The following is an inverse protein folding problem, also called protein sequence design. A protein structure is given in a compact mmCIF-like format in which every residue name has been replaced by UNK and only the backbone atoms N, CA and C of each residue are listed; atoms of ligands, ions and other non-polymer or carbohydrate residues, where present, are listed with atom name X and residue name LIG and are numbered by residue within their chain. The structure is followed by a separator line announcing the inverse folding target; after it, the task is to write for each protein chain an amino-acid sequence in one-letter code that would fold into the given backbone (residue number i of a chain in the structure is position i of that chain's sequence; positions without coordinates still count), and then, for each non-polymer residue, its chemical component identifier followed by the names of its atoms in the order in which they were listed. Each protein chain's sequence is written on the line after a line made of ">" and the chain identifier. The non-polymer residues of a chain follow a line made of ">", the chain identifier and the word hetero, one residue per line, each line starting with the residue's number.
data_IF_725182926792
#
_entry.id   IF_725182926792
#
_cell.length_a   1.000
_cell.length_b   1.000
_cell.length_c   1.000
_cell.angle_alpha   90.00
_cell.angle_beta   90.00
_cell.angle_gamma   90.00
#
_symmetry.space_group_name_H-M   'P 1'
#
loop_
_entity.id
_entity.type
_entity.pdbx_description
1 polymer ?
#
# COMPACT_ATOMS: atom_id res chain seq x y z
N UNK A 1 4.54 -32.44 25.43
CA UNK A 1 3.60 -31.83 25.90
C UNK A 1 3.88 -30.07 25.28
N UNK A 2 3.12 -29.85 24.72
CA UNK A 2 2.89 -28.16 24.32
C UNK A 2 2.01 -27.86 25.40
N UNK A 3 2.47 -26.78 26.62
CA UNK A 3 2.03 -26.13 27.63
C UNK A 3 0.49 -25.56 27.09
N UNK A 4 0.03 -26.09 28.25
CA UNK A 4 -1.41 -25.09 27.70
C UNK A 4 -1.42 -23.65 27.92
N UNK A 5 -0.14 -22.77 28.40
CA UNK A 5 0.07 -21.71 28.22
C UNK A 5 0.28 -20.82 26.52
N UNK A 6 1.10 -22.04 26.11
CA UNK A 6 0.80 -21.75 24.65
C UNK A 6 0.37 -21.36 23.50
N UNK A 7 -0.85 -22.35 24.05
CA UNK A 7 -1.82 -22.40 23.24
C UNK A 7 -3.09 -21.30 22.93
N UNK A 8 -3.30 -20.88 24.59
CA UNK A 8 -3.67 -19.70 25.35
C UNK A 8 -3.10 -18.55 24.39
N UNK A 9 -1.82 -18.19 24.61
CA UNK A 9 -1.20 -16.86 23.99
C UNK A 9 -1.23 -17.07 22.15
N UNK A 10 -1.34 -18.43 21.74
CA UNK A 10 -1.72 -18.21 20.03
C UNK A 10 -3.31 -17.58 20.30
N UNK A 11 -3.91 -17.80 20.84
CA UNK A 11 -6.10 -17.99 20.49
C UNK A 11 -5.73 -16.09 21.22
N UNK A 12 -5.26 -15.90 22.02
CA UNK A 12 -5.14 -14.42 22.07
C UNK A 12 -4.76 -13.55 21.16
N UNK A 13 -4.13 -13.94 20.59
CA UNK A 13 -3.33 -13.24 19.18
C UNK A 13 -3.62 -12.97 18.71
N UNK A 14 -4.43 -13.99 17.76
CA UNK A 14 -5.13 -14.19 16.46
C UNK A 14 -6.18 -13.63 16.98
N UNK A 15 -7.29 -13.43 18.40
CA UNK A 15 -8.37 -12.96 18.15
C UNK A 15 -7.90 -11.46 18.29
N UNK A 16 -6.52 -10.92 18.48
CA UNK A 16 -6.28 -9.56 18.41
C UNK A 16 -5.95 -8.59 16.96
N UNK A 17 -5.78 -9.92 15.91
CA UNK A 17 -5.07 -9.14 14.75
C UNK A 17 -6.60 -9.72 13.58
N UNK A 18 -7.35 -10.77 14.40
CA UNK A 18 -8.56 -10.79 13.29
C UNK A 18 -10.06 -9.93 12.94
N UNK A 19 -10.01 -9.23 13.57
CA UNK A 19 -10.62 -7.80 13.23
C UNK A 19 -9.70 -7.32 12.14
N UNK A 20 -8.78 -6.79 12.32
CA UNK A 20 -8.07 -5.99 10.98
C UNK A 20 -7.47 -6.70 9.77
N UNK A 21 -8.27 -7.82 9.58
CA UNK A 21 -7.60 -8.51 8.24
C UNK A 21 -8.85 -8.24 7.49
N UNK A 22 -8.46 -7.61 6.10
CA UNK A 22 -9.44 -7.82 5.04
C UNK A 22 -8.64 -8.07 3.81
N UNK A 23 -9.60 -9.16 3.12
CA UNK A 23 -8.69 -9.64 1.89
C UNK A 23 -8.39 -8.45 0.50
N UNK A 24 -7.73 -8.78 0.02
CA UNK A 24 -7.63 -8.60 -1.54
C UNK A 24 -8.61 -8.96 -2.16
N UNK A 25 -9.51 -8.93 -3.28
CA UNK A 25 -9.14 -7.34 -3.64
C UNK A 25 -10.35 -6.48 -2.68
N UNK A 26 -9.57 -5.28 -2.70
CA UNK A 26 -10.30 -4.18 -2.26
C UNK A 26 -10.66 -3.66 -2.74
N UNK A 27 -11.15 -3.42 -4.33
CA UNK A 27 -11.45 -2.71 -5.63
C UNK A 27 -12.82 -3.51 -5.74
N UNK A 28 -14.06 -2.64 -6.66
CA UNK A 28 -14.97 -3.12 -6.84
C UNK A 28 -15.48 -3.69 -8.68
N UNK A 29 -15.49 -4.60 -9.12
CA UNK A 29 -15.77 -4.71 -10.45
C UNK A 29 -16.53 -4.32 -11.14
N UNK A 30 -17.68 -3.37 -10.90
CA UNK A 30 -18.39 -2.57 -11.40
C UNK A 30 -18.08 -1.03 -11.41
N UNK A 31 -17.29 -0.79 -10.50
CA UNK A 31 -16.91 0.30 -10.25
C UNK A 31 -15.48 0.66 -10.74
N UNK A 32 -15.46 2.05 -11.18
CA UNK A 32 -14.10 2.45 -11.71
C UNK A 32 -13.22 2.70 -10.15
N UNK A 33 -11.75 2.03 -10.23
CA UNK A 33 -10.84 2.30 -8.61
C UNK A 33 -9.98 2.79 -8.89
N UNK A 34 -9.60 3.68 -7.88
CA UNK A 34 -8.41 4.16 -7.51
C UNK A 34 -7.57 4.03 -6.21
N UNK A 35 -6.27 3.76 -5.90
CA UNK A 35 -5.36 3.00 -5.44
C UNK A 35 -4.34 4.12 -5.26
N UNK A 36 -4.12 5.39 -4.32
CA UNK A 36 -3.29 5.64 -3.49
C UNK A 36 -1.88 5.32 -2.87
N UNK A 37 -1.29 5.15 -3.06
CA UNK A 37 0.34 4.54 -2.39
C UNK A 37 0.78 5.30 -1.59
N UNK A 38 0.89 5.50 -0.37
CA UNK A 38 1.64 6.14 0.42
C UNK A 38 2.62 5.86 1.37
N UNK A 39 3.56 6.18 2.01
CA UNK A 39 4.47 5.94 2.95
C UNK A 39 6.02 6.37 2.70
N UNK A 40 6.57 6.12 3.80
CA UNK A 40 8.13 6.97 3.63
C UNK A 40 8.76 6.73 2.57
N UNK A 41 10.08 7.09 2.25
CA UNK A 41 10.97 6.60 1.53
C UNK A 41 11.25 5.48 2.37
N UNK A 42 11.71 4.58 1.17
CA UNK A 42 12.59 3.23 1.24
C UNK A 42 11.85 2.04 2.15
N UNK A 43 10.12 2.55 2.39
CA UNK A 43 9.67 1.71 2.65
C UNK A 43 8.98 0.39 1.69
N UNK A 44 9.43 0.38 0.80
CA UNK A 44 9.12 -0.14 -0.77
C UNK A 44 7.75 0.08 -1.71
N UNK A 45 7.65 1.31 -1.40
CA UNK A 45 6.32 1.78 -2.34
C UNK A 45 5.91 1.27 -3.57
N UNK A 46 6.79 1.70 -4.40
CA UNK A 46 7.24 1.52 -5.90
C UNK A 46 7.03 -0.04 -6.30
N UNK A 47 7.80 -0.75 -5.39
CA UNK A 47 7.76 -2.05 -5.06
C UNK A 47 5.82 -2.79 -5.06
N UNK A 48 5.91 -2.35 -3.80
CA UNK A 48 4.21 -2.53 -3.56
C UNK A 48 3.51 -2.38 -4.43
N UNK A 49 3.00 -0.90 -4.81
CA UNK A 49 2.76 -0.16 -6.48
C UNK A 49 2.81 -1.85 -7.69
N UNK A 50 4.20 -1.87 -8.20
CA UNK A 50 4.51 -2.72 -8.94
C UNK A 50 3.42 -4.35 -8.50
N UNK A 51 3.60 -4.84 -7.36
CA UNK A 51 3.00 -6.04 -7.00
C UNK A 51 1.76 -6.02 -6.88
N UNK A 52 1.05 -5.10 -6.30
CA UNK A 52 -0.27 -4.76 -6.44
C UNK A 52 -1.24 -4.97 -8.20
N UNK A 53 -0.18 -4.05 -9.29
CA UNK A 53 -0.70 -4.26 -10.62
C UNK A 53 -0.48 -5.82 -11.09
N UNK A 54 0.48 -6.78 -10.18
CA UNK A 54 0.71 -7.69 -11.13
C UNK A 54 -0.72 -8.63 -10.56
N UNK A 55 -0.42 -8.61 -9.33
CA UNK A 55 -1.34 -9.13 -8.33
C UNK A 55 -2.89 -9.18 -9.18
N UNK A 56 -3.60 -8.00 -9.30
CA UNK A 56 -4.76 -7.38 -9.83
C UNK A 56 -4.70 -7.50 -11.24
N UNK A 57 -3.56 -7.65 -12.47
CA UNK A 57 -3.44 -8.46 -13.20
C UNK A 57 -3.98 -9.54 -13.92
N UNK A 58 -3.24 -10.67 -12.51
CA UNK A 58 -3.85 -11.73 -12.48
C UNK A 58 -5.26 -12.70 -12.28
N UNK A 59 -6.13 -11.30 -12.06
CA UNK A 59 -6.93 -11.47 -11.95
C UNK A 59 -8.27 -10.67 -13.29
N UNK A 60 -7.57 -10.74 -14.01
CA UNK A 60 -7.75 -9.70 -15.77
C UNK A 60 -8.42 -8.42 -15.89
N UNK A 61 -7.76 -8.09 -14.52
CA UNK A 61 -8.08 -6.36 -14.49
C UNK A 61 -7.38 -5.50 -15.53
N UNK A 62 -8.00 -4.26 -16.09
CA UNK A 62 -6.96 -3.60 -16.93
C UNK A 62 -6.78 -2.42 -15.94
N UNK A 63 -5.41 -2.37 -16.00
CA UNK A 63 -4.40 -1.18 -15.29
C UNK A 63 -4.14 -0.23 -15.10
N UNK A 64 -4.23 1.13 -14.88
CA UNK A 64 -2.46 1.92 -15.21
C UNK A 64 -1.84 2.31 -13.71
N UNK A 65 -1.30 2.79 -14.44
CA UNK A 65 -0.26 3.17 -13.39
C UNK A 65 -0.01 4.67 -12.90
N UNK A 66 0.19 5.60 -12.23
CA UNK A 66 0.63 6.87 -12.22
C UNK A 66 1.96 7.60 -11.31
N UNK A 67 3.05 7.90 -11.83
CA UNK A 67 3.90 7.97 -11.43
C UNK A 67 4.11 9.29 -10.80
N UNK A 68 3.65 9.37 -9.30
CA UNK A 68 3.57 10.79 -8.83
C UNK A 68 4.79 10.94 -7.72
N UNK A 69 5.96 10.14 -7.70
CA UNK A 69 6.89 10.77 -6.66
C UNK A 69 7.59 11.27 -7.64
N UNK A 70 7.29 12.80 -8.21
CA UNK A 70 7.81 13.51 -9.55
C UNK A 70 9.20 13.67 -9.01
N UNK A 71 10.14 14.06 -7.89
CA UNK A 71 10.96 14.84 -7.34
C UNK A 71 12.35 13.52 -7.39
N UNK A 72 11.96 12.43 -7.53
CA UNK A 72 12.96 11.35 -7.50
C UNK A 72 12.92 10.93 -8.71
N UNK A 73 13.88 10.88 -10.00
CA UNK A 73 13.87 10.24 -11.44
C UNK A 73 14.07 9.34 -11.39
N UNK A 74 15.21 8.53 -10.16
CA UNK A 74 14.83 7.04 -9.87
C UNK A 74 13.47 6.33 -9.55
N UNK A 75 12.82 6.38 -8.39
CA UNK A 75 11.51 6.27 -8.53
C UNK A 75 10.48 6.05 -10.16
N UNK A 76 10.23 7.34 -10.49
CA UNK A 76 9.77 7.31 -12.52
C UNK A 76 10.45 6.11 -13.16
N UNK A 77 11.67 6.18 -13.47
CA UNK A 77 12.11 4.95 -13.87
C UNK A 77 12.27 3.74 -13.57
N UNK A 78 12.01 3.51 -12.03
CA UNK A 78 12.17 2.03 -11.64
C UNK A 78 10.37 1.56 -12.29
N UNK A 79 9.27 2.72 -11.43
CA UNK A 79 8.35 2.28 -11.68
C UNK A 79 8.20 1.83 -13.62
N UNK A 80 8.81 2.89 -14.44
CA UNK A 80 8.36 2.77 -15.53
C UNK A 80 9.55 1.24 -16.22
N UNK A 81 9.98 0.48 -15.62
CA UNK A 81 10.99 -0.56 -15.60
C UNK A 81 9.86 -1.85 -15.49
N UNK A 82 9.03 -1.65 -14.51
CA UNK A 82 7.91 -2.56 -13.91
C UNK A 82 6.59 -2.54 -15.00
N UNK A 83 6.59 -1.58 -15.24
CA UNK A 83 5.30 -1.30 -16.23
C UNK A 83 5.93 -1.74 -17.94
N UNK A 84 6.82 -1.52 -18.00
CA UNK A 84 7.02 -2.44 -19.21
C UNK A 84 7.56 -4.05 -19.13
N UNK A 85 7.57 -4.16 -18.25
CA UNK A 85 7.31 -5.70 -17.77
C UNK A 85 6.28 -6.64 -17.56
N UNK A 86 5.46 -5.81 -17.03
CA UNK A 86 3.68 -6.00 -16.55
C UNK A 86 3.19 -5.77 -18.11
N UNK A 87 3.91 -5.49 -19.17
CA UNK A 87 2.80 -4.20 -20.49
C UNK A 87 1.73 -3.64 -20.22
N UNK A 88 1.87 -2.85 -18.55
CA UNK A 88 1.44 -1.84 -18.19
C UNK A 88 1.50 -0.40 -19.05
N UNK A 89 0.42 0.33 -18.82
CA UNK A 89 0.49 1.90 -19.50
C UNK A 89 0.87 2.62 -17.89
N UNK A 90 1.89 3.75 -17.94
CA UNK A 90 2.12 4.63 -17.22
C UNK A 90 2.04 6.25 -17.51
N UNK A 91 1.60 6.68 -16.65
CA UNK A 91 1.33 8.08 -16.56
C UNK A 91 2.29 8.86 -15.70
N UNK A 92 3.36 9.70 -16.80
CA UNK A 92 4.23 10.15 -16.20
C UNK A 92 4.17 11.64 -16.18
N UNK A 93 5.09 12.59 -15.42
CA UNK A 93 5.30 13.90 -15.67
C UNK A 93 6.73 14.21 -15.88
N UNK A 94 6.87 15.81 -16.10
CA UNK A 94 8.24 16.03 -16.49
C UNK A 94 9.06 16.18 -14.65
N UNK A 95 10.24 16.20 -14.38
CA UNK A 95 11.20 15.99 -13.08
C UNK A 95 10.52 17.43 -12.69
N UNK A 96 9.95 17.21 -11.17
CA UNK A 96 9.63 17.99 -10.18
C UNK A 96 8.09 18.78 -11.00
N UNK A 97 7.56 17.74 -11.61
CA UNK A 97 6.03 18.80 -12.16
C UNK A 97 4.89 18.20 -10.93
N UNK A 98 4.32 19.08 -10.80
CA UNK A 98 2.64 18.92 -9.48
C UNK A 98 2.70 17.26 -9.84
N UNK A 99 2.52 16.34 -8.44
CA UNK A 99 1.60 15.63 -8.37
C UNK A 99 0.29 15.11 -8.19
N UNK A 100 -0.49 15.90 -7.97
CA UNK A 100 -1.28 16.06 -8.29
C UNK A 100 -2.11 16.16 -9.90
N UNK A 101 -1.23 16.42 -10.76
CA UNK A 101 -1.42 16.83 -12.23
C UNK A 101 -0.88 15.32 -12.74
N UNK A 102 -0.48 14.50 -12.25
CA UNK A 102 -0.31 12.90 -12.53
C UNK A 102 -1.36 12.28 -11.86
N UNK A 103 -1.62 12.61 -10.70
CA UNK A 103 -2.71 11.52 -10.04
C UNK A 103 -4.08 12.35 -11.41
N UNK A 104 -4.28 13.46 -11.22
CA UNK A 104 -5.70 14.13 -11.94
C UNK A 104 -5.48 13.20 -13.23
N UNK A 105 -4.02 13.29 -14.35
CA UNK A 105 -4.12 12.30 -15.29
C UNK A 105 -4.79 10.83 -15.32
N UNK A 106 -4.09 10.63 -14.51
CA UNK A 106 -4.69 8.73 -14.03
C UNK A 106 -5.97 8.37 -14.13
N UNK A 107 -6.71 8.86 -13.26
CA UNK A 107 -7.81 9.43 -12.90
C UNK A 107 -9.04 9.61 -14.39
N UNK A 108 -8.57 11.04 -15.12
CA UNK A 108 -9.25 10.79 -16.27
C UNK A 108 -9.38 10.02 -16.93
N UNK A 109 -8.27 9.36 -17.19
CA UNK A 109 -7.84 7.98 -17.86
C UNK A 109 -8.42 6.73 -17.60
N UNK A 110 -9.07 6.61 -16.68
CA UNK A 110 -9.71 5.51 -15.86
C UNK A 110 -11.31 5.84 -16.00
N UNK A 111 -11.69 7.09 -15.83
CA UNK A 111 -12.48 7.22 -16.42
C UNK A 111 -13.02 7.07 -18.03
N UNK A 112 -12.32 7.97 -18.59
CA UNK A 112 -12.52 7.90 -19.91
C UNK A 112 -12.42 6.53 -20.66
N UNK A 113 -11.78 5.52 -20.13
CA UNK A 113 -10.80 4.80 -21.10
C UNK A 113 -12.18 3.17 -20.38
N UNK A 114 -12.73 3.50 -19.24
CA UNK A 114 -13.77 2.51 -18.52
C UNK A 114 -12.41 1.59 -17.97
N UNK A 115 -10.90 1.66 -17.54
CA UNK A 115 -10.18 1.13 -16.88
C UNK A 115 -10.52 0.89 -15.82
N UNK A 116 -10.11 -0.47 -15.16
CA UNK A 116 -10.98 -0.96 -13.77
C UNK A 116 -10.03 -0.62 -12.57
N UNK A 117 -9.22 -0.42 -12.88
CA UNK A 117 -8.01 0.20 -11.58
C UNK A 117 -6.77 0.90 -12.57
N UNK A 118 -6.43 2.24 -11.24
CA UNK A 118 -5.79 3.11 -11.16
C UNK A 118 -4.46 3.22 -10.10
N UNK A 119 -3.70 2.74 -10.03
CA UNK A 119 -2.49 2.62 -8.59
C UNK A 119 -1.66 3.96 -8.87
N UNK A 120 -1.57 4.72 -8.16
CA UNK A 120 -0.35 5.70 -7.72
C UNK A 120 0.44 6.27 -6.56
N UNK A 121 1.49 5.99 -7.46
CA UNK A 121 2.98 5.71 -6.91
C UNK A 121 3.12 7.36 -6.26
N UNK A 122 3.41 7.56 -4.93
CA UNK A 122 3.73 9.08 -4.32
C UNK A 122 4.78 9.03 -3.99
N UNK A 123 5.34 10.04 -3.92
CA UNK A 123 6.45 10.81 -2.44
C UNK A 123 6.69 10.54 -1.29
N UNK A 124 7.76 10.07 -0.78
CA UNK A 124 7.91 9.83 1.08
C UNK A 124 8.83 10.62 1.32
N UNK A 125 8.71 11.36 1.43
CA UNK A 125 10.31 12.49 1.68
C UNK A 125 9.54 12.99 2.88
N UNK A 126 10.24 12.69 3.93
CA UNK A 126 9.44 13.17 5.65
C UNK A 126 10.44 13.99 6.44
N UNK A 127 11.97 14.38 4.85
CA UNK A 127 12.40 15.57 5.47
C UNK A 127 11.92 16.53 5.61
N UNK A 128 10.90 16.86 4.21
CA UNK A 128 10.20 17.84 4.10
C UNK A 128 8.65 17.54 4.44
N UNK A 129 8.23 17.09 5.41
CA UNK A 129 7.33 16.74 6.00
C UNK A 129 5.84 17.75 5.68
N UNK A 130 5.88 19.01 5.80
CA UNK A 130 5.09 19.81 5.54
C UNK A 130 4.33 19.65 3.93
N UNK A 131 5.45 19.64 3.24
CA UNK A 131 5.28 19.64 1.69
C UNK A 131 4.21 18.65 1.28
N UNK A 132 5.57 17.31 1.61
CA UNK A 132 4.67 15.71 1.45
C UNK A 132 3.23 16.36 2.06
N UNK A 133 2.91 16.53 3.08
CA UNK A 133 1.32 16.34 3.65
C UNK A 133 0.89 16.94 2.92
N UNK A 134 1.14 18.24 2.18
CA UNK A 134 0.51 19.15 1.43
C UNK A 134 0.07 18.47 -0.07
N UNK A 135 1.09 17.50 -0.73
CA UNK A 135 1.04 17.32 -2.02
C UNK A 135 0.22 15.72 -1.91
N UNK A 136 -0.07 15.12 -0.70
CA UNK A 136 -0.50 14.38 -0.44
C UNK A 136 -2.36 14.58 -0.17
N UNK A 137 -2.92 15.76 0.39
CA UNK A 137 -3.63 16.30 0.74
C UNK A 137 -4.50 16.87 -0.31
N UNK A 138 -3.30 17.33 -1.72
CA UNK A 138 -4.15 17.69 -2.92
C UNK A 138 -4.45 16.59 -3.70
N UNK A 139 -3.28 15.40 -3.35
CA UNK A 139 -3.85 14.18 -4.39
C UNK A 139 -5.06 13.26 -4.04
N UNK A 140 -5.40 13.94 -2.84
CA UNK A 140 -6.62 12.88 -2.48
C UNK A 140 -7.40 13.31 -2.68
N UNK A 141 -7.32 14.81 -2.65
CA UNK A 141 -8.73 16.00 -3.00
C UNK A 141 -9.15 15.82 -4.14
N UNK A 142 -7.96 15.92 -5.36
CA UNK A 142 -8.32 15.67 -6.91
C UNK A 142 -9.14 14.65 -6.87
N UNK A 143 -8.76 13.70 -6.44
CA UNK A 143 -9.23 11.96 -6.48
C UNK A 143 -10.38 11.83 -6.88
N UNK A 144 -10.80 12.68 -5.13
CA UNK A 144 -12.37 12.34 -4.55
C UNK A 144 -12.94 13.87 -5.59
N UNK A 145 -12.36 14.49 -5.83
CA UNK A 145 -13.30 15.78 -6.52
C UNK A 145 -14.44 15.40 -8.04
N UNK A 146 -12.95 14.69 -8.48
CA UNK A 146 -13.31 14.26 -10.22
C UNK A 146 -14.22 12.90 -10.16
N UNK A 147 -14.84 12.41 -9.28
CA UNK A 147 -16.26 11.66 -9.82
C UNK A 147 -16.58 11.47 -8.45
N UNK A 148 -17.71 11.23 -7.76
CA UNK A 148 -18.59 10.41 -6.59
C UNK A 148 -18.36 9.18 -6.47
N UNK A 149 -18.58 8.63 -7.75
CA UNK A 149 -18.97 7.46 -8.20
C UNK A 149 -17.35 6.47 -7.96
N UNK A 150 -16.08 7.02 -7.88
CA UNK A 150 -14.97 6.54 -8.14
C UNK A 150 -14.76 5.81 -6.35
N UNK A 151 -14.67 4.21 -6.63
CA UNK A 151 -13.85 4.04 -5.30
C UNK A 151 -12.15 4.09 -5.16
N UNK A 152 -12.31 5.07 -4.34
CA UNK A 152 -10.83 5.51 -3.68
C UNK A 152 -10.90 4.90 -2.82
N UNK A 153 -8.82 4.08 -2.84
CA UNK A 153 -8.32 3.48 -1.38
C UNK A 153 -6.89 4.11 -1.50
N UNK A 154 -6.61 4.35 -0.24
CA UNK A 154 -5.30 4.90 0.68
C UNK A 154 -4.87 4.05 1.12
N UNK A 155 -3.49 3.49 0.75
CA UNK A 155 -3.01 2.30 1.33
C UNK A 155 -1.56 2.77 1.24
N UNK A 156 -1.37 2.72 2.98
CA UNK A 156 -0.21 2.92 3.33
C UNK A 156 0.81 1.59 3.49
N UNK A 157 2.15 2.05 3.08
CA UNK A 157 2.87 0.86 2.74
C UNK A 157 4.18 1.14 3.61
N UNK A 158 4.09 0.25 5.19
CA UNK A 158 5.12 0.56 5.71
C UNK A 158 6.13 -0.68 5.93
N UNK A 159 7.25 -0.24 6.42
CA UNK A 159 8.40 -1.54 6.14
C UNK A 159 8.32 -1.85 7.87
N UNK A 160 8.22 -3.62 7.93
CA UNK A 160 7.98 -4.02 8.80
C UNK A 160 9.17 -4.52 9.91
N UNK A 161 10.84 -4.11 9.20
CA UNK A 161 11.78 -3.65 10.04
C UNK A 161 12.27 -2.85 10.56
N UNK A 162 11.08 -2.12 10.90
CA UNK A 162 11.36 -0.75 11.60
C UNK A 162 10.61 -0.80 12.88
N UNK A 163 9.92 -1.44 13.10
CA UNK A 163 8.82 -1.46 14.24
C UNK A 163 8.34 -0.44 15.23
N UNK A 164 8.86 0.26 15.89
CA UNK A 164 7.94 1.18 16.76
C UNK A 164 7.99 2.63 15.92
N UNK A 165 8.96 2.46 15.22
CA UNK A 165 9.43 3.82 13.90
C UNK A 165 7.85 3.73 13.13
N UNK A 166 7.19 2.52 12.28
CA UNK A 166 6.78 2.48 11.34
C UNK A 166 5.17 2.65 11.62
N UNK A 167 4.83 2.58 13.28
CA UNK A 167 3.53 3.42 14.12
C UNK A 167 3.45 4.72 14.15
N UNK A 168 4.89 5.34 14.34
CA UNK A 168 4.92 6.81 14.69
C UNK A 168 4.25 7.40 13.22
N UNK A 169 5.09 6.94 12.19
CA UNK A 169 4.40 6.99 10.92
C UNK A 169 3.38 7.14 10.52
N UNK A 170 2.63 6.25 10.78
CA UNK A 170 1.31 6.06 10.15
C UNK A 170 0.38 7.01 11.22
N UNK A 171 0.28 6.67 12.67
CA UNK A 171 -0.08 7.98 13.14
C UNK A 171 0.25 9.46 12.61
N UNK A 172 1.67 9.57 11.78
CA UNK A 172 1.38 11.09 11.69
C UNK A 172 1.05 11.01 10.10
N UNK A 173 0.68 10.51 9.36
CA UNK A 173 0.00 10.49 8.05
C UNK A 173 -1.52 10.17 7.98
N UNK A 174 -2.11 9.53 9.14
CA UNK A 174 -3.22 9.67 9.25
C UNK A 174 -3.75 11.21 9.75
N UNK A 175 -2.94 11.74 10.61
CA UNK A 175 -3.35 13.09 11.18
C UNK A 175 -3.74 14.17 9.55
N UNK A 176 -3.39 13.55 8.50
CA UNK A 176 -3.57 14.67 7.17
C UNK A 176 -4.37 13.91 6.25
N UNK A 177 -4.27 12.48 6.01
CA UNK A 177 -5.55 11.90 5.18
C UNK A 177 -5.27 10.28 5.95
N UNK A 178 -6.77 9.99 5.17
CA UNK A 178 -7.20 9.06 5.44
C UNK A 178 -6.69 7.91 5.05
N UNK A 179 -6.34 6.95 5.98
CA UNK A 179 -5.45 5.52 5.63
C UNK A 179 -6.79 4.33 5.56
N UNK A 180 -6.87 3.73 4.56
CA UNK A 180 -7.78 2.79 4.63
C UNK A 180 -7.60 1.18 4.87
N UNK A 181 -6.02 0.87 4.29
CA UNK A 181 -5.08 -0.03 5.11
C UNK A 181 -3.83 -0.09 4.65
N UNK A 182 -3.16 -0.98 5.75
CA UNK A 182 -1.52 -1.26 5.41
C UNK A 182 -1.18 -2.32 4.51
N UNK A 183 -0.04 -2.21 3.92
CA UNK A 183 0.36 -3.24 3.19
C UNK A 183 2.05 -3.29 4.44
N UNK A 184 2.38 -4.59 4.77
CA UNK A 184 3.26 -4.59 5.31
C UNK A 184 4.96 -5.08 4.63
N UNK A 185 5.79 -4.63 4.11
CA UNK A 185 6.57 -4.72 3.38
C UNK A 185 8.22 -5.57 3.99
N UNK A 186 8.95 -6.21 3.17
CA UNK A 186 9.92 -6.55 3.99
C UNK A 186 10.16 -7.34 5.36
N UNK A 187 9.25 -8.29 5.13
CA UNK A 187 8.90 -9.73 5.83
C UNK A 187 9.84 -10.78 5.77
N UNK A 188 10.76 -10.70 5.08
CA UNK A 188 11.53 -11.59 5.24
C UNK A 188 12.45 -12.42 5.96
N UNK A 189 12.18 -12.09 7.49
CA UNK A 189 13.40 -12.41 8.67
C UNK A 189 12.08 -12.91 9.68
N UNK A 190 12.61 -13.59 10.93
CA UNK A 190 12.03 -14.23 11.67
C UNK A 190 11.75 -13.26 12.94
N UNK A 191 12.04 -12.21 12.83
CA UNK A 191 12.32 -11.46 14.41
C UNK A 191 11.02 -10.51 14.41
N UNK A 192 10.35 -10.19 13.09
CA UNK A 192 9.18 -9.29 12.83
C UNK A 192 7.78 -9.92 13.46
N UNK A 193 7.20 -10.62 13.49
CA UNK A 193 5.86 -11.31 14.27
C UNK A 193 5.36 -10.57 15.61
N UNK A 194 6.38 -10.05 16.35
CA UNK A 194 6.11 -9.48 17.18
C UNK A 194 5.66 -7.83 17.79
N UNK A 195 6.15 -7.21 17.06
CA UNK A 195 6.20 -5.86 15.95
C UNK A 195 4.83 -5.89 15.11
N UNK A 196 4.32 -6.63 14.60
CA UNK A 196 3.69 -6.50 13.64
C UNK A 196 2.27 -6.52 14.35
N UNK A 197 2.25 -7.60 15.50
CA UNK A 197 1.08 -7.92 15.96
C UNK A 197 0.95 -6.30 16.83
N UNK A 198 1.95 -5.89 17.30
CA UNK A 198 1.57 -4.32 18.38
C UNK A 198 1.29 -3.50 16.94
N UNK A 199 1.66 -3.54 15.77
CA UNK A 199 1.36 -2.47 14.79
C UNK A 199 -0.67 -2.29 14.63
N UNK A 200 -0.87 -3.69 14.67
CA UNK A 200 -2.33 -3.88 14.54
C UNK A 200 -2.65 -3.33 15.53
N UNK A 201 -2.57 -3.67 16.37
CA UNK A 201 -3.28 -3.77 17.54
C UNK A 201 -3.45 -2.15 18.41
N UNK A 202 -2.49 -1.54 17.99
CA UNK A 202 -2.36 0.30 18.01
C UNK A 202 -2.82 0.85 17.14
N UNK A 203 -2.65 0.78 15.69
CA UNK A 203 -3.67 1.56 14.88
C UNK A 203 -4.91 1.57 14.44
N UNK A 204 -5.12 -0.42 14.75
CA UNK A 204 -6.34 -0.50 14.70
C UNK A 204 -6.77 -0.04 13.04
N UNK A 205 -5.59 -0.47 12.04
CA UNK A 205 -6.21 0.02 10.56
C UNK A 205 -5.95 -1.39 10.30
N UNK A 206 -6.93 -1.82 8.98
CA UNK A 206 -6.69 -3.43 8.36
C UNK A 206 -5.46 -3.09 7.55
N UNK A 207 -4.95 -4.57 7.85
CA UNK A 207 -3.80 -4.57 6.62
C UNK A 207 -4.36 -5.86 5.53
N UNK A 208 -4.08 -5.15 4.42
CA UNK A 208 -4.49 -5.51 3.30
C UNK A 208 -3.11 -6.92 2.62
N UNK A 209 -1.99 -6.82 3.18
CA UNK A 209 -0.90 -7.50 2.72
C UNK A 209 0.22 -7.89 3.23
N UNK A 210 0.91 -8.63 3.07
CA UNK A 210 2.40 -8.74 3.25
C UNK A 210 3.53 -8.81 2.23
N UNK A 211 4.24 -7.80 2.21
CA UNK A 211 5.45 -7.75 0.54
C UNK A 211 6.60 -8.80 1.23
N UNK A 212 6.93 -9.67 0.58
CA UNK A 212 8.31 -10.80 1.17
C UNK A 212 9.08 -10.51 -0.16
N UNK A 213 10.48 -10.18 0.14
CA UNK A 213 11.23 -10.01 -1.24
C UNK A 213 10.81 -8.83 -2.39
N UNK A 214 11.75 -9.18 -3.21
CA UNK A 214 11.82 -7.96 -4.23
C UNK A 214 10.75 -8.70 -5.60
N UNK A 215 10.29 -9.71 -5.52
CA UNK A 215 9.78 -10.59 -6.72
C UNK A 215 8.15 -10.19 -7.17
N UNK A 216 7.66 -9.97 -7.83
CA UNK A 216 6.39 -9.10 -8.08
C UNK A 216 5.19 -10.46 -7.77
N UNK A 217 5.87 -11.61 -7.73
CA UNK A 217 4.48 -12.42 -6.96
C UNK A 217 4.75 -12.81 -5.35
N UNK A 218 5.32 -11.63 -4.79
CA UNK A 218 5.72 -11.83 -3.66
C UNK A 218 4.78 -11.00 -2.91
N UNK A 219 3.69 -10.60 -3.41
CA UNK A 219 2.39 -10.01 -2.31
C UNK A 219 1.51 -11.26 -2.15
N UNK A 220 1.46 -11.13 -0.75
CA UNK A 220 0.47 -12.14 -0.05
C UNK A 220 -0.66 -11.54 0.18
N UNK A 221 -1.92 -12.23 0.63
CA UNK A 221 -2.79 -11.75 1.33
C UNK A 221 -2.68 -11.92 2.61
N UNK A 222 -2.67 -10.82 3.57
CA UNK A 222 -2.54 -10.74 4.83
C UNK A 222 -3.76 -12.08 5.82
N UNK A 223 -2.90 -13.25 6.17
CA UNK A 223 -4.08 -14.14 7.09
C UNK A 223 -3.08 -14.56 8.22
N UNK A 224 -4.33 -13.64 9.24
CA UNK A 224 -3.97 -13.23 10.78
C UNK A 224 -3.89 -14.87 11.66
N UNK A 225 -4.08 -16.05 10.90
CA UNK A 225 -3.99 -17.84 11.43
C UNK A 225 -2.73 -17.65 10.95
N UNK A 226 -2.56 -17.77 10.01
CA UNK A 226 -0.99 -18.33 9.38
C UNK A 226 -0.27 -17.29 9.87
N UNK A 227 0.15 -16.21 9.84
CA UNK A 227 0.76 -14.97 10.33
C UNK A 227 1.24 -15.32 12.15
N UNK A 228 0.37 -15.25 12.93
CA UNK A 228 0.30 -15.82 14.32
C UNK A 228 1.33 -16.72 14.37
N UNK A 229 0.60 -17.86 13.45
CA UNK A 229 1.36 -19.75 13.67
C UNK A 229 2.84 -19.59 13.21
N UNK A 230 3.12 -18.99 12.57
CA UNK A 230 4.86 -18.61 11.77
C UNK A 230 5.88 -17.80 12.50
N UNK A 231 4.87 -17.02 13.15
CA UNK A 231 5.45 -16.17 14.46
C UNK A 231 5.88 -16.98 15.89
N UNK A 232 4.78 -18.49 15.94
CA UNK A 232 5.23 -19.23 17.52
C UNK A 232 5.64 -20.27 17.35
N UNK A 233 6.09 -20.41 15.95
CA UNK A 233 6.78 -21.93 15.57
C UNK A 233 8.39 -21.71 15.00
N UNK A 234 8.64 -20.57 15.00
CA UNK A 234 10.20 -19.78 15.26
C UNK A 234 10.58 -19.47 16.57
#
# INVERSE_FOLDING_TARGET
>A
TFSSRGLGDVYKRQDMVRPFQEKLPIIKSEESNIIICVGVNGSGKTTTVAKLAHFYSQMQFSIILGAADTFRAAATEQLSVWGKELNLEIITGDQNSDPASIAFKCVDKVLAHNIDLGIIDTAGRLQNRTDLMEQLKKIDKVVQTKNSSLNQKTIMVIDGTTGQSSIKQVEEFSKYIKIDGLIISKLDGSAIGGTIVSIIDRLKIPVFGIGMGENKNSLEEFDAEKFVSKILND
#
